data_IF_437876184506
#
_entry.id   IF_437876184506
#
_cell.length_a   1.000
_cell.length_b   1.000
_cell.length_c   1.000
_cell.angle_alpha   90.00
_cell.angle_beta   90.00
_cell.angle_gamma   90.00
#
_symmetry.space_group_name_H-M   'P 1'
#
loop_
_entity.id
_entity.type
_entity.pdbx_description
1 polymer ?
#
# COMPACT_ATOMS: atom_id res chain seq x y z
N UNK A 1 -0.77 -9.30 10.82
CA UNK A 1 0.63 -8.30 9.92
C UNK A 1 0.30 -6.61 10.60
N UNK A 2 1.33 -6.31 11.12
CA UNK A 2 2.11 -4.68 11.42
C UNK A 2 1.31 -4.30 12.36
N UNK A 3 0.46 -4.83 13.06
CA UNK A 3 -0.26 -3.73 14.50
C UNK A 3 -1.50 -3.61 13.55
N UNK A 4 -2.11 -3.15 14.63
CA UNK A 4 -3.51 -1.82 13.77
C UNK A 4 -2.95 -0.68 13.35
N UNK A 5 -3.51 -0.44 12.60
CA UNK A 5 -3.47 0.69 11.46
C UNK A 5 -4.60 0.60 10.31
N UNK A 6 -4.04 1.69 9.57
CA UNK A 6 -5.04 2.03 8.31
C UNK A 6 -3.83 1.50 7.07
N UNK A 7 -4.34 0.41 5.95
CA UNK A 7 -3.22 -0.40 5.14
C UNK A 7 -3.13 -0.05 3.92
N UNK A 8 -2.39 0.51 3.02
CA UNK A 8 -2.36 0.85 1.62
C UNK A 8 -1.29 -0.16 0.82
N UNK A 9 -1.66 -0.36 -0.01
CA UNK A 9 -1.00 -1.18 -1.27
C UNK A 9 -0.40 -0.08 -2.50
N UNK A 10 0.79 -0.56 -2.78
CA UNK A 10 1.26 0.10 -4.08
C UNK A 10 1.02 -0.49 -5.59
N UNK A 11 0.40 -1.74 -5.36
CA UNK A 11 -0.46 -1.89 -6.51
C UNK A 11 -1.47 -2.67 -6.20
N UNK A 12 -2.42 -2.57 -7.25
CA UNK A 12 -3.78 -2.24 -7.61
C UNK A 12 -4.05 -4.00 -6.60
N UNK A 13 -3.75 -4.70 -7.62
CA UNK A 13 -4.12 -6.16 -7.66
C UNK A 13 -4.28 -6.33 -6.47
N UNK A 14 -3.04 -6.06 -5.37
CA UNK A 14 -3.22 -6.52 -3.95
C UNK A 14 -4.31 -5.89 -3.17
N UNK A 15 -5.04 -4.36 -3.38
CA UNK A 15 -5.97 -3.79 -2.68
C UNK A 15 -6.98 -4.31 -3.14
N UNK A 16 -7.30 -4.64 -4.23
CA UNK A 16 -8.20 -5.17 -5.29
C UNK A 16 -8.80 -6.48 -4.30
N UNK A 17 -8.12 -7.45 -4.09
CA UNK A 17 -8.70 -8.48 -3.11
C UNK A 17 -9.32 -8.58 -2.11
N UNK A 18 -9.14 -7.34 -1.49
CA UNK A 18 -9.75 -6.77 -0.15
C UNK A 18 -11.25 -6.37 -0.66
N UNK A 19 -11.95 -6.62 -1.66
CA UNK A 19 -13.02 -5.86 -2.14
C UNK A 19 -14.31 -6.78 -2.15
N UNK A 20 -13.97 -8.25 -2.26
CA UNK A 20 -14.59 -9.42 -2.21
C UNK A 20 -15.42 -9.34 -3.04
N UNK A 21 -15.29 -8.70 -4.26
CA UNK A 21 -15.87 -8.96 -5.80
C UNK A 21 -16.22 -10.26 -6.24
N UNK A 22 -17.27 -10.73 -6.80
CA UNK A 22 -17.44 -12.11 -7.69
C UNK A 22 -18.33 -12.16 -8.73
N UNK A 23 -18.16 -13.31 -9.51
CA UNK A 23 -18.71 -13.35 -10.88
C UNK A 23 -19.66 -12.54 -11.09
N UNK A 24 -20.86 -12.76 -9.81
CA UNK A 24 -21.89 -12.81 -9.47
C UNK A 24 -22.24 -11.13 -9.38
N UNK A 25 -21.25 -10.48 -9.03
CA UNK A 25 -21.16 -9.24 -8.29
C UNK A 25 -19.94 -8.78 -8.63
N UNK A 26 -19.16 -8.55 -9.92
CA UNK A 26 -17.99 -7.85 -9.93
C UNK A 26 -17.45 -6.77 -10.04
N UNK A 27 -18.78 -5.49 -9.51
CA UNK A 27 -18.21 -4.12 -9.33
C UNK A 27 -17.46 -4.22 -7.62
N UNK A 28 -17.02 -3.49 -7.96
CA UNK A 28 -15.92 -3.49 -6.53
C UNK A 28 -15.95 -1.38 -6.34
N UNK A 29 -15.32 -1.24 -5.33
CA UNK A 29 -15.08 0.12 -5.13
C UNK A 29 -13.83 -0.15 -4.12
N UNK A 30 -12.85 0.95 -4.97
CA UNK A 30 -11.47 1.22 -4.47
C UNK A 30 -11.00 2.77 -4.04
N UNK A 31 -10.21 3.24 -2.81
CA UNK A 31 -9.57 4.57 -2.90
C UNK A 31 -8.45 4.51 -3.14
N UNK A 32 -7.99 6.06 -3.64
CA UNK A 32 -7.00 6.70 -3.79
C UNK A 32 -6.71 7.65 -2.72
N UNK A 33 -5.69 7.14 -1.59
CA UNK A 33 -5.72 8.57 -0.76
C UNK A 33 -3.92 8.93 -0.91
N UNK A 34 -3.71 10.00 -0.92
CA UNK A 34 -2.72 10.57 -0.53
C UNK A 34 -2.38 10.45 0.89
N UNK A 35 -1.59 9.65 1.30
CA UNK A 35 -1.01 9.27 2.60
C UNK A 35 0.80 9.66 2.76
N UNK A 36 0.38 10.54 4.10
CA UNK A 36 1.65 10.94 4.69
C UNK A 36 2.95 10.21 5.24
N UNK A 37 3.77 9.40 4.58
CA UNK A 37 4.28 8.41 5.19
C UNK A 37 5.27 8.89 5.97
N UNK A 38 6.04 9.80 5.53
CA UNK A 38 7.16 10.33 6.40
C UNK A 38 8.49 9.20 6.22
N UNK A 39 9.25 9.45 6.97
CA UNK A 39 10.02 8.12 7.46
C UNK A 39 9.36 6.73 7.92
N UNK A 40 9.68 5.89 6.99
CA UNK A 40 9.27 4.54 7.12
C UNK A 40 9.86 3.75 7.78
N UNK A 41 9.23 2.84 8.98
CA UNK A 41 10.09 1.83 9.46
C UNK A 41 9.93 0.25 8.50
N UNK A 42 10.79 -0.35 8.08
CA UNK A 42 10.46 -0.70 7.17
C UNK A 42 10.77 -2.50 7.87
N UNK A 43 9.33 -3.55 7.51
CA UNK A 43 9.32 -4.51 7.98
C UNK A 43 9.80 -5.62 6.80
N UNK A 44 10.13 -6.70 7.53
CA UNK A 44 10.49 -8.30 6.35
C UNK A 44 9.67 -8.73 6.94
N UNK A 45 8.69 -9.11 8.40
CA UNK A 45 8.24 -10.06 8.96
C UNK A 45 7.24 -9.56 9.71
N UNK A 46 6.25 -10.25 9.51
CA UNK A 46 5.13 -10.07 10.37
C UNK A 46 5.81 -9.42 12.01
N UNK A 47 5.28 -8.42 12.51
CA UNK A 47 5.41 -7.56 13.47
C UNK A 47 4.08 -6.88 14.24
N UNK A 48 4.18 -6.80 15.55
CA UNK A 48 2.88 -6.24 15.99
C UNK A 48 3.28 -4.15 16.12
N UNK A 49 2.93 -3.65 15.52
CA UNK A 49 3.49 -2.15 15.85
C UNK A 49 2.44 -1.54 16.42
N UNK A 50 2.41 0.21 16.12
CA UNK A 50 1.25 0.70 16.96
C UNK A 50 2.03 2.22 16.87
N UNK A 51 1.38 3.59 16.62
CA UNK A 51 1.84 5.04 16.77
C UNK A 51 2.66 5.24 18.08
N UNK A 52 2.61 4.02 19.40
CA UNK A 52 3.29 4.00 20.43
C UNK A 52 4.20 3.28 20.86
N UNK A 53 4.38 2.27 19.62
CA UNK A 53 5.76 1.46 19.70
C UNK A 53 6.50 1.50 18.13
N UNK A 54 6.58 2.23 17.49
CA UNK A 54 7.22 2.96 16.19
C UNK A 54 8.33 3.50 16.70
N UNK A 55 9.59 2.72 16.26
CA UNK A 55 10.85 3.34 16.41
C UNK A 55 10.55 5.07 16.13
N UNK A 56 11.69 5.25 16.93
CA UNK A 56 11.68 6.93 17.69
C UNK A 56 12.62 7.74 15.81
N UNK A 57 11.71 8.50 15.16
CA UNK A 57 11.85 9.39 14.13
C UNK A 57 10.90 8.68 12.69
N UNK A 58 10.34 7.64 13.00
CA UNK A 58 9.60 7.10 12.12
C UNK A 58 7.96 7.23 12.10
N UNK A 59 7.38 7.38 11.23
CA UNK A 59 5.66 7.81 11.72
C UNK A 59 5.06 6.44 10.73
N UNK A 60 5.21 5.63 10.09
CA UNK A 60 4.71 4.45 9.38
C UNK A 60 5.57 3.54 9.13
N UNK A 61 4.55 2.13 8.99
CA UNK A 61 5.85 1.07 8.51
C UNK A 61 5.62 1.20 6.92
N UNK A 62 6.87 0.35 6.78
CA UNK A 62 6.43 -0.35 5.40
C UNK A 62 6.97 -1.80 5.34
N UNK A 63 5.36 -2.70 5.19
CA UNK A 63 5.89 -3.77 4.76
C UNK A 63 6.62 -4.57 3.65
N UNK A 64 8.37 -4.69 3.24
CA UNK A 64 8.82 -5.01 2.41
C UNK A 64 8.25 -6.49 1.53
N UNK A 65 8.15 -6.12 0.76
CA UNK A 65 7.64 -7.36 -0.55
C UNK A 65 8.45 -7.47 -1.39
N UNK A 66 8.50 -8.68 -2.38
CA UNK A 66 9.27 -9.20 -3.13
C UNK A 66 9.07 -8.16 -4.65
N UNK A 67 8.02 -7.73 -4.74
CA UNK A 67 7.45 -7.02 -6.50
C UNK A 67 7.18 -5.46 -5.58
N UNK A 68 7.45 -4.83 -6.57
CA UNK A 68 7.12 -2.89 -6.13
C UNK A 68 6.91 -2.76 -7.65
N UNK A 69 6.41 -1.43 -7.61
CA UNK A 69 6.60 -0.68 -9.06
C UNK A 69 7.65 -0.14 -9.33
N UNK A 70 8.15 -0.41 -10.41
CA UNK A 70 9.79 0.30 -10.98
C UNK A 70 10.15 1.70 -10.39
N UNK A 71 10.94 1.70 -9.24
CA UNK A 71 10.84 3.76 -9.28
C UNK A 71 11.30 4.08 -9.98
N UNK A 72 11.98 4.41 -11.54
CA UNK A 72 12.07 5.25 -12.28
C UNK A 72 10.81 5.43 -13.10
N UNK A 73 9.73 4.90 -13.08
CA UNK A 73 8.44 5.09 -13.76
C UNK A 73 7.42 5.77 -12.84
N UNK A 74 7.78 6.41 -11.45
CA UNK A 74 7.49 7.08 -10.10
C UNK A 74 6.42 8.44 -11.04
N UNK A 75 5.69 8.74 -11.13
CA UNK A 75 5.21 10.03 -11.33
C UNK A 75 4.78 11.26 -10.07
N UNK A 76 5.54 12.21 -10.10
CA UNK A 76 5.72 13.26 -9.32
C UNK A 76 5.29 14.52 -9.35
N UNK A 77 4.18 14.38 -8.70
CA UNK A 77 3.32 15.89 -8.77
C UNK A 77 3.35 17.15 -8.72
N UNK A 78 3.72 18.24 -9.16
CA UNK A 78 3.87 19.55 -8.80
C UNK A 78 4.26 19.76 -7.14
N UNK A 79 3.51 19.45 -6.34
CA UNK A 79 2.73 19.63 -5.21
C UNK A 79 3.82 18.45 -3.95
N UNK A 80 4.68 17.57 -4.52
CA UNK A 80 5.71 16.48 -4.33
C UNK A 80 4.69 15.48 -4.05
N UNK A 81 3.91 14.56 -4.44
CA UNK A 81 2.91 13.89 -4.48
C UNK A 81 3.59 12.57 -5.12
N UNK A 82 4.60 11.44 -4.98
CA UNK A 82 5.17 9.99 -5.67
C UNK A 82 3.66 9.96 -6.08
N UNK A 83 3.30 9.18 -6.96
CA UNK A 83 2.05 8.19 -7.44
C UNK A 83 3.06 7.17 -8.05
N UNK A 84 3.33 5.77 -7.50
CA UNK A 84 4.31 4.92 -7.96
C UNK A 84 3.20 3.88 -9.21
N UNK A 85 3.65 4.47 -10.14
CA UNK A 85 2.49 3.97 -11.31
C UNK A 85 3.46 3.33 -12.20
N UNK A 86 4.76 3.03 -11.77
CA UNK A 86 5.67 1.40 -12.58
C UNK A 86 4.84 0.75 -13.15
N UNK A 87 5.28 -0.36 -13.32
CA UNK A 87 4.89 -1.75 -13.93
C UNK A 87 6.00 -2.34 -12.96
N UNK A 88 4.90 -3.74 -12.67
CA UNK A 88 6.16 -4.42 -11.22
C UNK A 88 7.03 -5.04 -11.74
N UNK A 89 8.35 -4.59 -10.48
CA UNK A 89 9.97 -5.48 -10.93
C UNK A 89 9.91 -6.15 -9.40
N UNK A 90 11.05 -6.62 -9.53
CA UNK A 90 11.46 -7.36 -8.63
C UNK A 90 12.30 -5.96 -7.42
N UNK A 91 11.66 -6.67 -6.08
CA UNK A 91 12.33 -5.68 -5.25
C UNK A 91 13.28 -6.44 -4.47
N UNK A 92 14.18 -4.94 -3.65
CA UNK A 92 15.99 -5.86 -3.10
C UNK A 92 15.35 -6.51 -1.72
N UNK A 93 14.16 -6.75 -1.41
CA UNK A 93 13.23 -7.02 0.06
C UNK A 93 14.40 -8.89 0.03
N UNK A 94 14.65 -9.15 0.73
CA UNK A 94 15.40 -10.74 1.44
C UNK A 94 14.69 -11.27 2.20
N UNK A 95 14.44 -12.30 2.56
CA UNK A 95 13.49 -13.36 3.75
C UNK A 95 12.04 -12.18 3.92
N UNK A 96 11.39 -12.17 2.93
CA UNK A 96 10.16 -11.17 3.48
C UNK A 96 9.37 -12.51 2.26
N UNK A 97 7.73 -12.92 3.35
CA UNK A 97 6.68 -13.31 2.49
C UNK A 97 6.14 -12.69 2.04
N UNK A 98 6.20 -11.17 2.10
CA UNK A 98 5.07 -10.46 1.25
C UNK A 98 5.40 -10.64 0.07
N UNK A 99 4.31 -11.00 -0.84
CA UNK A 99 4.82 -10.59 -2.45
C UNK A 99 4.47 -8.90 -2.66
N UNK A 100 3.86 -8.25 -2.20
CA UNK A 100 4.05 -6.51 -2.66
C UNK A 100 4.06 -5.75 -1.01
N UNK A 101 4.46 -4.90 -1.69
CA UNK A 101 4.62 -4.12 -0.63
C UNK A 101 3.22 -3.28 0.36
N UNK A 102 3.71 -3.42 1.57
CA UNK A 102 2.44 -2.70 2.54
C UNK A 102 2.08 -1.46 3.15
N UNK A 103 1.65 -0.50 3.35
CA UNK A 103 2.05 0.89 3.92
C UNK A 103 0.78 1.20 4.77
N UNK A 104 1.50 1.56 6.15
CA UNK A 104 0.61 1.06 7.16
C UNK A 104 0.74 2.53 7.80
N UNK A 105 -0.07 3.47 8.38
CA UNK A 105 -0.49 4.52 9.30
C UNK A 105 -0.90 4.47 10.29
N UNK A 106 -0.58 4.61 11.09
CA UNK A 106 -0.99 4.43 12.92
C UNK A 106 -1.68 5.82 13.47
N UNK A 107 -1.70 6.93 12.26
CA UNK A 107 -2.99 8.15 12.93
C UNK A 107 -3.84 8.77 11.60
N UNK A 108 -5.23 8.71 11.75
CA UNK A 108 -5.64 8.79 10.37
C UNK A 108 -5.47 10.42 9.88
N UNK A 109 -4.91 11.24 10.39
CA UNK A 109 -4.40 12.67 10.00
C UNK A 109 -3.98 12.49 8.87
N UNK A 110 -3.20 11.76 8.80
CA UNK A 110 -2.05 11.16 7.54
C UNK A 110 -2.55 10.96 6.58
N UNK A 111 -4.08 10.86 6.33
CA UNK A 111 -4.66 10.51 5.01
C UNK A 111 -5.38 11.26 4.75
N UNK A 112 -5.29 11.78 3.14
CA UNK A 112 -5.95 12.32 2.21
C UNK A 112 -6.99 11.44 1.70
N UNK A 113 -8.27 11.51 1.41
CA UNK A 113 -9.24 10.22 0.78
C UNK A 113 -9.03 11.55 -0.92
N UNK A 114 -8.46 10.92 -1.92
CA UNK A 114 -8.62 11.92 -3.41
C UNK A 114 -9.47 11.72 -4.18
N UNK A 115 -9.39 10.03 -4.29
CA UNK A 115 -10.23 9.37 -5.45
C UNK A 115 -10.90 8.19 -5.00
N UNK A 116 -12.54 8.29 -5.42
CA UNK A 116 -12.79 6.60 -5.69
C UNK A 116 -13.44 6.38 -6.89
N UNK A 117 -12.32 5.13 -6.64
CA UNK A 117 -13.01 4.54 -8.15
C UNK A 117 -13.95 3.22 -7.92
N UNK A 118 -15.31 3.66 -9.07
CA UNK A 118 -15.66 2.13 -9.35
C UNK A 118 -15.24 1.34 -10.53
N UNK A 119 -14.94 0.39 -9.96
CA UNK A 119 -14.19 -0.81 -10.79
C UNK A 119 -14.84 -2.42 -11.18
N UNK A 120 -14.87 -2.32 -12.49
CA UNK A 120 -15.72 -3.39 -13.01
C UNK A 120 -14.35 -4.65 -13.01
N UNK A 121 -14.86 -5.96 -12.41
CA UNK A 121 -13.53 -7.10 -11.91
C UNK A 121 -13.88 -7.87 -13.12
N UNK A 122 -12.91 -8.04 -14.40
CA UNK A 122 -13.19 -9.09 -15.18
C UNK A 122 -12.78 -10.37 -15.11
N UNK A 123 -13.52 -11.32 -14.37
CA UNK A 123 -13.43 -12.92 -13.62
C UNK A 123 -12.91 -13.60 -15.01
N UNK A 124 -12.06 -14.43 -15.33
CA UNK A 124 -11.98 -15.41 -16.54
C UNK A 124 -12.58 -16.54 -15.84
N UNK A 125 -12.78 -17.35 -15.08
CA UNK A 125 -13.12 -18.69 -14.61
C UNK A 125 -14.17 -18.66 -13.29
#
# INVERSE_FOLDING_TARGET
>A
MFGKGVYFADMVSKSANYCFTSKQSPEGLMLLCEVALGNMYECYKATTLSASTLPKGTHSTKGCGTTMPDPKEHYHTNDGVIIPMGHGVSSNARQTSLLYNEYIVYDTDQINMKYLLRVDFQYKY
#
